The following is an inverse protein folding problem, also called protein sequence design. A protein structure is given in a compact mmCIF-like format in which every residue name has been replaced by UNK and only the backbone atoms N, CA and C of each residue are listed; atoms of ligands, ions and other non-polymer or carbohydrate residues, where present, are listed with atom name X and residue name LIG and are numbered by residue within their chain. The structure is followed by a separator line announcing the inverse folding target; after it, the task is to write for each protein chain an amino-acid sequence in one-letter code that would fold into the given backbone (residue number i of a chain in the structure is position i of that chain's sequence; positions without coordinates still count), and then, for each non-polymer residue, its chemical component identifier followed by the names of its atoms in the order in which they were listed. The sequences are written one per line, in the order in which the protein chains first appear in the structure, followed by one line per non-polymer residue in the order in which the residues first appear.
data_IF_900803167115
#
_entry.id   IF_900803167115
#
_cell.length_a   1.000
_cell.length_b   1.000
_cell.length_c   1.000
_cell.angle_alpha   90.00
_cell.angle_beta   90.00
_cell.angle_gamma   90.00
#
_symmetry.space_group_name_H-M   'P 1'
#
loop_
_entity.id
_entity.type
_entity.pdbx_description
1 polymer ?
#
# COMPACT_ATOMS: atom_id res chain seq x y z
N UNK A 1 1.37 31.76 -33.57
CA UNK A 1 0.61 29.84 -33.23
C UNK A 1 1.73 29.37 -32.63
N UNK A 2 1.94 28.75 -31.42
CA UNK A 2 2.70 28.14 -30.71
C UNK A 2 3.55 26.69 -31.80
N UNK A 3 4.62 26.95 -32.08
CA UNK A 3 5.27 25.69 -32.91
C UNK A 3 5.05 23.96 -31.88
N UNK A 4 4.35 23.66 -32.87
CA UNK A 4 4.17 22.13 -32.38
C UNK A 4 5.75 21.52 -32.79
N UNK A 5 6.20 21.52 -31.15
CA UNK A 5 7.02 20.44 -31.41
C UNK A 5 6.91 19.20 -30.88
N UNK A 6 7.82 17.94 -31.79
CA UNK A 6 7.36 16.85 -31.05
C UNK A 6 8.24 15.86 -30.15
N UNK A 7 7.60 14.87 -29.42
CA UNK A 7 8.19 14.45 -28.13
C UNK A 7 9.90 13.98 -28.39
N UNK A 8 10.46 13.63 -29.49
CA UNK A 8 11.75 13.56 -29.98
C UNK A 8 12.32 14.86 -30.67
N UNK A 9 12.49 15.31 -31.19
CA UNK A 9 12.40 17.12 -30.81
C UNK A 9 12.90 17.55 -29.29
N UNK A 10 11.88 17.78 -28.53
CA UNK A 10 12.11 18.51 -27.18
C UNK A 10 13.66 17.37 -26.37
N UNK A 11 13.02 16.18 -26.71
CA UNK A 11 14.30 15.41 -25.72
C UNK A 11 15.13 15.43 -26.48
N UNK A 12 15.79 15.55 -27.59
CA UNK A 12 17.07 16.09 -28.57
C UNK A 12 17.52 17.25 -27.87
N UNK A 13 16.82 18.30 -27.96
CA UNK A 13 16.88 19.19 -27.09
C UNK A 13 17.30 19.47 -25.68
N UNK A 14 16.69 18.67 -24.93
CA UNK A 14 16.78 18.54 -23.81
C UNK A 14 18.20 17.69 -23.67
N UNK A 15 18.39 16.63 -24.25
CA UNK A 15 19.88 16.41 -24.10
C UNK A 15 20.85 16.95 -24.69
N UNK A 16 20.68 18.17 -25.48
CA UNK A 16 21.87 18.88 -26.06
C UNK A 16 21.86 20.00 -24.12
N UNK A 17 21.21 20.50 -23.72
CA UNK A 17 21.15 21.59 -22.53
C UNK A 17 21.91 21.06 -21.12
N UNK A 18 22.79 21.59 -21.32
CA UNK A 18 24.00 21.45 -20.15
C UNK A 18 23.09 21.37 -18.58
N UNK A 19 22.46 22.53 -18.56
CA UNK A 19 21.80 22.78 -17.33
C UNK A 19 20.93 21.61 -17.04
N UNK A 20 20.15 20.91 -17.92
CA UNK A 20 19.30 20.06 -17.44
C UNK A 20 20.17 18.41 -17.65
N UNK A 21 20.88 18.11 -18.00
CA UNK A 21 21.78 17.49 -17.77
C UNK A 21 22.60 17.49 -16.15
N UNK A 22 23.19 18.36 -15.77
CA UNK A 22 23.64 18.63 -14.81
C UNK A 22 22.43 18.30 -13.71
N UNK A 23 21.38 18.76 -13.68
CA UNK A 23 20.44 18.76 -12.84
C UNK A 23 20.04 17.30 -12.31
N UNK A 24 20.22 16.65 -13.88
CA UNK A 24 19.40 15.16 -13.62
C UNK A 24 21.09 14.22 -13.33
N UNK A 25 22.10 14.86 -13.52
CA UNK A 25 23.12 14.24 -13.15
C UNK A 25 22.95 14.01 -11.24
N UNK A 26 23.29 15.31 -10.69
CA UNK A 26 23.21 16.10 -9.46
C UNK A 26 21.85 15.00 -8.96
N UNK A 27 20.54 14.97 -9.32
CA UNK A 27 19.45 14.36 -8.84
C UNK A 27 19.59 12.60 -8.94
N UNK A 28 20.01 12.41 -9.76
CA UNK A 28 20.85 10.93 -9.94
C UNK A 28 21.72 10.76 -8.67
N UNK A 29 22.60 11.30 -8.61
CA UNK A 29 23.78 11.24 -7.49
C UNK A 29 22.92 11.12 -5.76
N UNK A 30 22.38 12.22 -5.89
CA UNK A 30 21.40 12.65 -4.40
C UNK A 30 20.56 11.10 -4.71
N UNK A 31 20.07 11.07 -5.38
CA UNK A 31 19.03 9.33 -5.35
C UNK A 31 19.83 8.43 -5.09
N UNK A 32 20.52 8.28 -5.59
CA UNK A 32 22.08 6.76 -5.51
C UNK A 32 22.35 7.59 -4.02
N UNK A 33 23.02 8.11 -3.24
CA UNK A 33 23.14 8.53 -1.56
C UNK A 33 21.73 8.12 -1.16
N UNK A 34 20.63 8.79 -1.03
CA UNK A 34 19.78 7.95 -0.30
C UNK A 34 19.63 6.56 -0.61
N UNK A 35 19.29 5.84 -2.06
CA UNK A 35 19.39 4.02 -1.55
C UNK A 35 20.29 3.52 -1.17
N UNK A 36 21.55 4.32 -0.79
CA UNK A 36 22.62 3.27 -0.27
C UNK A 36 22.33 3.57 1.39
N UNK A 37 21.58 5.05 1.83
CA UNK A 37 21.85 4.94 2.40
C UNK A 37 20.52 4.29 3.45
N UNK A 38 19.31 4.05 2.51
CA UNK A 38 18.71 3.09 2.87
C UNK A 38 18.99 1.50 2.84
N UNK A 39 19.90 0.99 1.96
CA UNK A 39 20.29 -0.42 2.13
C UNK A 39 20.88 -0.53 3.18
N UNK A 40 21.65 0.65 3.58
CA UNK A 40 22.48 0.26 4.87
C UNK A 40 21.68 0.06 5.79
N UNK A 41 20.61 0.89 6.09
CA UNK A 41 19.40 0.87 7.25
C UNK A 41 19.16 0.08 7.50
N UNK A 42 18.53 -0.73 6.20
CA UNK A 42 17.62 -1.85 6.05
C UNK A 42 18.37 -3.27 6.48
N UNK A 43 19.65 -2.97 6.23
CA UNK A 43 20.59 -4.18 6.24
C UNK A 43 20.23 -5.34 7.68
N UNK A 44 19.62 -5.21 9.12
CA UNK A 44 19.12 -5.82 9.76
C UNK A 44 18.13 -6.56 10.09
N UNK A 45 17.30 -6.04 9.17
CA UNK A 45 15.91 -6.39 8.26
C UNK A 45 16.19 -7.54 7.55
N UNK A 46 16.82 -7.16 6.14
CA UNK A 46 17.39 -8.44 5.29
C UNK A 46 18.40 -9.48 5.89
N UNK A 47 18.90 -9.23 6.95
CA UNK A 47 19.68 -10.31 7.74
C UNK A 47 18.72 -11.20 8.39
N UNK A 48 17.42 -10.47 9.19
CA UNK A 48 16.70 -11.38 9.74
C UNK A 48 15.87 -11.86 8.78
N UNK A 49 15.67 -11.64 7.83
CA UNK A 49 14.26 -12.50 6.75
C UNK A 49 15.33 -13.59 6.26
N UNK A 50 16.82 -13.47 5.44
CA UNK A 50 17.21 -14.61 5.32
C UNK A 50 17.70 -15.46 6.46
N UNK A 51 17.75 -15.23 7.77
CA UNK A 51 17.76 -15.99 8.75
C UNK A 51 16.32 -17.21 8.89
N UNK A 52 15.48 -16.16 8.61
CA UNK A 52 13.95 -17.32 8.94
C UNK A 52 13.79 -18.00 7.26
N UNK A 53 15.17 -17.86 6.43
CA UNK A 53 14.60 -18.44 5.08
C UNK A 53 14.02 -18.04 4.13
N UNK A 54 13.79 -16.67 4.08
CA UNK A 54 13.23 -15.21 3.05
C UNK A 54 14.57 -14.61 2.22
N UNK A 55 15.10 -15.19 1.81
CA UNK A 55 16.52 -14.70 1.22
C UNK A 55 15.80 -12.84 0.15
N UNK A 56 16.44 -11.95 0.77
CA UNK A 56 15.52 -10.76 -0.49
C UNK A 56 16.37 -9.92 -0.20
N UNK A 57 17.11 -9.05 -1.54
CA UNK A 57 17.46 -7.61 -1.39
C UNK A 57 17.33 -6.47 -0.82
N UNK A 58 15.76 -6.52 -0.30
CA UNK A 58 15.03 -5.75 0.03
C UNK A 58 13.93 -5.91 0.47
N UNK A 59 12.58 -5.22 1.51
CA UNK A 59 11.71 -5.88 1.88
C UNK A 59 10.92 -5.79 0.49
N UNK A 60 11.12 -4.65 -0.14
CA UNK A 60 10.20 -4.28 -1.40
C UNK A 60 10.52 -5.76 -2.32
N UNK A 61 11.29 -6.20 -2.37
CA UNK A 61 10.92 -8.03 -2.79
C UNK A 61 9.66 -8.23 -2.28
N UNK A 62 9.21 -8.79 -0.92
CA UNK A 62 8.55 -8.96 -0.61
C UNK A 62 7.30 -8.56 -1.00
N UNK A 63 6.90 -7.03 -1.15
CA UNK A 63 6.00 -6.57 -1.19
C UNK A 63 5.64 -6.68 -3.15
N UNK A 64 7.02 -6.59 -4.12
CA UNK A 64 6.53 -7.25 -5.30
C UNK A 64 6.27 -8.61 -5.77
N UNK A 65 6.03 -9.74 -4.65
CA UNK A 65 6.53 -11.22 -4.92
C UNK A 65 4.88 -11.41 -4.95
N UNK A 66 4.43 -12.35 -5.66
CA UNK A 66 3.20 -13.70 -5.63
C UNK A 66 3.85 -14.90 -4.90
N UNK A 67 5.04 -15.04 -4.71
CA UNK A 67 5.16 -15.55 -4.06
C UNK A 67 4.48 -16.24 -2.16
N UNK A 68 3.85 -16.53 -1.28
CA UNK A 68 3.88 -16.44 -0.23
C UNK A 68 5.16 -16.33 0.62
N UNK A 69 5.04 -16.05 2.19
CA UNK A 69 6.30 -15.85 2.32
C UNK A 69 5.75 -15.68 4.27
N UNK A 70 5.12 -16.56 4.70
CA UNK A 70 4.41 -16.43 6.45
C UNK A 70 5.29 -16.80 7.26
N UNK A 71 6.63 -17.43 6.86
CA UNK A 71 7.69 -17.37 8.02
C UNK A 71 8.53 -16.16 8.04
N UNK A 72 8.21 -15.16 6.98
CA UNK A 72 8.67 -13.66 7.29
C UNK A 72 7.76 -12.61 8.00
N UNK A 73 6.38 -13.12 7.94
CA UNK A 73 5.53 -12.56 9.01
C UNK A 73 6.01 -11.96 10.28
N UNK A 74 6.45 -12.83 11.30
CA UNK A 74 6.72 -12.26 12.67
C UNK A 74 8.04 -11.65 12.52
N UNK A 75 9.21 -12.04 11.74
CA UNK A 75 10.02 -10.50 11.78
C UNK A 75 10.04 -9.53 10.91
N UNK A 76 9.00 -9.40 10.11
CA UNK A 76 8.39 -8.11 9.98
C UNK A 76 7.62 -7.29 11.06
N UNK A 77 7.15 -7.98 11.76
CA UNK A 77 5.92 -7.33 12.95
C UNK A 77 7.16 -7.06 13.57
N UNK A 78 8.28 -7.87 14.13
CA UNK A 78 9.76 -7.29 15.14
C UNK A 78 10.24 -6.06 14.44
N UNK A 79 10.71 -6.30 13.26
CA UNK A 79 11.12 -4.84 12.59
C UNK A 79 10.31 -3.87 12.58
N UNK A 80 8.99 -4.03 13.03
CA UNK A 80 8.26 -2.22 12.94
C UNK A 80 8.69 -1.32 13.67
N UNK A 81 10.14 -1.32 14.56
CA UNK A 81 10.78 -0.18 14.84
C UNK A 81 10.89 1.35 14.44
N UNK A 82 10.57 2.10 15.65
CA UNK A 82 10.16 3.35 15.38
C UNK A 82 11.95 3.87 14.45
N UNK A 83 12.69 3.46 14.75
CA UNK A 83 14.46 3.67 14.00
C UNK A 83 14.17 4.16 12.49
N UNK A 84 13.30 3.08 12.16
CA UNK A 84 13.48 2.70 10.74
C UNK A 84 12.92 4.44 9.89
N UNK A 85 14.26 4.49 8.74
CA UNK A 85 13.08 5.33 7.59
C UNK A 85 11.90 5.21 7.22
N UNK A 86 11.22 6.37 7.16
CA UNK A 86 9.61 6.35 6.37
C UNK A 86 9.46 5.12 5.33
N UNK A 87 10.47 5.15 4.33
CA UNK A 87 10.49 4.64 3.06
C UNK A 87 10.67 2.99 3.25
N UNK A 88 11.87 2.77 4.61
CA UNK A 88 11.48 1.16 4.87
C UNK A 88 9.89 0.91 5.61
N UNK A 89 9.68 1.90 6.55
CA UNK A 89 9.12 1.46 7.30
C UNK A 89 7.40 1.09 6.54
N UNK A 90 7.06 1.63 5.54
CA UNK A 90 6.29 1.91 4.65
C UNK A 90 6.66 0.42 4.04
N UNK A 91 7.30 -0.08 3.64
CA UNK A 91 7.56 -1.29 2.95
C UNK A 91 7.34 -2.63 3.51
N UNK A 92 8.01 -2.34 5.03
CA UNK A 92 7.61 -3.18 5.72
C UNK A 92 6.22 -3.50 5.87
N UNK A 93 4.92 -2.21 6.54
CA UNK A 93 3.75 -2.02 6.54
C UNK A 93 3.08 -2.66 5.39
N UNK A 94 3.69 -2.67 4.27
CA UNK A 94 2.84 -3.31 2.90
C UNK A 94 3.44 -4.65 2.36
N UNK A 95 4.81 -5.08 3.22
CA UNK A 95 4.44 -6.43 3.00
C UNK A 95 3.98 -7.35 4.40
N UNK A 96 3.40 -6.22 4.95
CA UNK A 96 2.49 -7.20 6.10
C UNK A 96 0.80 -6.99 5.50
N UNK A 97 0.79 -6.97 4.65
CA UNK A 97 -0.63 -6.70 3.45
C UNK A 97 -0.53 -7.91 2.46
N UNK A 98 -0.95 -9.11 3.83
CA UNK A 98 -1.14 -10.58 3.03
C UNK A 98 -2.15 -11.40 3.79
N UNK A 99 -2.85 -11.84 3.65
CA UNK A 99 -3.94 -13.17 4.79
C UNK A 99 -3.06 -13.67 6.32
N UNK A 100 -1.44 -13.91 5.44
CA UNK A 100 -0.70 -14.35 6.92
C UNK A 100 -0.69 -13.58 7.85
N UNK A 101 -0.84 -12.34 8.01
CA UNK A 101 -0.22 -11.32 8.73
C UNK A 101 -1.83 -11.25 9.73
N UNK A 102 -3.17 -11.80 9.60
CA UNK A 102 -4.31 -11.84 10.77
C UNK A 102 -3.86 -12.27 12.29
N UNK A 103 -3.21 -13.25 12.56
CA UNK A 103 -2.28 -13.47 13.85
C UNK A 103 -1.83 -12.36 14.84
N UNK A 104 -1.65 -11.06 13.95
CA UNK A 104 -0.92 -9.62 14.21
C UNK A 104 -2.10 -8.66 13.93
N UNK A 105 -3.06 -9.29 14.24
CA UNK A 105 -4.66 -8.17 14.01
C UNK A 105 -4.55 -6.92 14.68
N UNK A 106 -4.01 -6.77 16.22
CA UNK A 106 -3.79 -6.28 17.28
C UNK A 106 -2.96 -4.81 16.94
N UNK A 107 -1.68 -5.21 16.11
CA UNK A 107 -0.24 -4.63 15.70
C UNK A 107 -1.09 -4.03 14.34
N UNK A 108 -1.39 -4.47 13.61
CA UNK A 108 -2.53 -3.93 12.52
C UNK A 108 -3.39 -2.67 12.65
N UNK A 109 -3.80 -2.77 13.79
CA UNK A 109 -4.65 -1.53 14.43
C UNK A 109 -3.71 -0.63 14.95
N UNK A 110 -2.75 -1.22 15.77
CA UNK A 110 -1.96 -0.23 16.95
C UNK A 110 -1.40 0.65 15.42
N UNK A 111 -0.95 0.15 14.34
CA UNK A 111 -0.11 0.66 13.10
C UNK A 111 -1.11 1.74 12.75
N UNK A 112 -2.12 1.90 12.23
CA UNK A 112 -3.02 2.51 11.74
C UNK A 112 -3.32 3.70 12.96
N UNK A 113 -3.71 3.72 14.02
CA UNK A 113 -3.94 4.62 14.57
C UNK A 113 -2.62 5.50 15.05
N UNK A 114 -1.59 4.95 15.23
CA UNK A 114 -0.07 5.61 15.53
C UNK A 114 0.22 6.18 14.07
N UNK A 115 0.12 5.82 12.96
CA UNK A 115 0.73 6.18 11.54
C UNK A 115 0.56 7.28 11.51
N UNK A 116 1.41 8.21 10.17
CA UNK A 116 1.10 9.63 9.54
C UNK A 116 0.34 9.15 8.63
N UNK A 117 -0.87 10.30 7.83
CA UNK A 117 -1.24 9.76 6.96
C UNK A 117 -0.12 10.37 5.56
N UNK A 118 0.70 11.74 6.03
CA UNK A 118 1.26 12.32 4.48
C UNK A 118 2.56 12.84 5.80
N UNK A 119 3.82 13.38 4.65
CA UNK A 119 3.89 13.07 3.30
C UNK A 119 4.03 11.17 3.00
N UNK A 120 4.27 10.57 4.58
CA UNK A 120 5.03 9.12 4.26
C UNK A 120 3.43 8.28 3.78
N UNK A 121 2.54 8.59 3.92
CA UNK A 121 1.52 7.41 3.55
C UNK A 121 1.32 5.74 4.22
N UNK A 122 1.71 6.31 5.52
CA UNK A 122 2.09 5.05 6.42
C UNK A 122 0.90 4.70 6.77
N UNK A 123 -0.29 5.87 7.35
CA UNK A 123 -1.18 5.39 7.90
C UNK A 123 -2.13 4.57 6.47
N UNK A 124 -2.35 4.42 5.34
CA UNK A 124 -2.91 4.16 4.55
C UNK A 124 -2.23 3.05 4.18
N UNK A 125 -0.81 2.69 4.48
CA UNK A 125 -0.34 1.32 4.30
C UNK A 125 -1.08 0.43 5.18
N UNK A 126 -1.15 0.87 6.11
CA UNK A 126 -1.47 0.38 7.22
C UNK A 126 -3.12 -0.46 6.81
N UNK A 127 -4.01 0.76 6.56
CA UNK A 127 -5.35 -0.26 6.26
C UNK A 127 -5.19 -0.68 5.46
N UNK A 128 -4.48 -0.58 3.92
CA UNK A 128 -4.07 -1.68 3.31
C UNK A 128 -4.03 -3.30 3.74
N UNK A 129 -3.11 -3.32 4.83
CA UNK A 129 -2.75 -4.50 5.81
C UNK A 129 -3.59 -4.87 6.60
N UNK A 130 -4.48 -4.52 6.97
CA UNK A 130 -5.82 -4.86 7.75
C UNK A 130 -6.72 -5.10 6.89
N UNK A 131 -6.82 -4.31 5.48
CA UNK A 131 -7.88 -4.70 4.49
C UNK A 131 -7.68 -6.24 3.90
N UNK A 132 -6.04 -6.77 3.77
CA UNK A 132 -6.16 -7.50 3.09
C UNK A 132 -6.06 -9.02 4.03
N UNK A 133 -5.77 -8.72 5.41
CA UNK A 133 -5.62 -9.58 6.37
C UNK A 133 -6.67 -10.46 6.78
N UNK A 134 -7.58 -8.99 6.68
CA UNK A 134 -9.34 -9.14 7.54
C UNK A 134 -10.11 -10.60 6.70
N UNK A 135 -10.42 -11.34 6.97
CA UNK A 135 -11.73 -12.20 7.07
C UNK A 135 -13.23 -11.69 7.81
N UNK A 136 -13.78 -13.20 8.04
CA UNK A 136 -15.26 -12.62 8.61
C UNK A 136 -15.30 -12.61 10.54
N UNK A 137 -14.13 -13.11 10.38
CA UNK A 137 -13.63 -13.70 12.13
C UNK A 137 -13.23 -11.81 13.10
N UNK A 138 -12.82 -11.29 11.94
CA UNK A 138 -12.57 -9.31 12.17
C UNK A 138 -13.11 -8.59 12.11
N UNK A 139 -14.31 -8.96 10.87
CA UNK A 139 -15.30 -8.14 10.44
C UNK A 139 -15.61 -7.02 11.26
N UNK A 140 -16.49 -6.89 12.11
CA UNK A 140 -16.41 -6.15 13.58
C UNK A 140 -15.79 -4.92 13.77
N UNK A 141 -14.79 -5.42 13.74
CA UNK A 141 -13.09 -4.67 14.11
C UNK A 141 -13.18 -3.33 12.43
N UNK A 142 -13.30 -4.12 11.13
CA UNK A 142 -13.45 -3.72 9.81
C UNK A 142 -14.48 -2.28 9.80
N UNK A 143 -15.94 -3.20 10.37
CA UNK A 143 -16.69 -2.24 10.07
C UNK A 143 -16.80 -0.94 11.15
N UNK A 144 -15.98 -1.12 12.46
CA UNK A 144 -15.76 -0.01 13.36
C UNK A 144 -15.01 0.86 12.60
N UNK A 145 -13.74 0.78 12.37
CA UNK A 145 -12.85 1.30 11.36
C UNK A 145 -13.24 2.29 9.94
N UNK A 146 -14.17 1.39 9.83
CA UNK A 146 -14.60 2.02 8.21
C UNK A 146 -15.61 3.23 8.61
N UNK A 147 -16.31 3.17 10.17
CA UNK A 147 -17.34 4.07 10.48
C UNK A 147 -16.15 5.47 10.93
N UNK A 148 -15.37 5.48 11.16
CA UNK A 148 -14.78 6.60 12.21
C UNK A 148 -14.06 7.68 11.13
N UNK A 149 -14.95 8.27 11.07
CA UNK A 149 -14.65 9.71 9.86
C UNK A 149 -13.44 10.36 9.72
N UNK A 150 -12.77 10.29 11.22
CA UNK A 150 -11.72 11.13 11.75
C UNK A 150 -10.44 10.46 11.07
N UNK A 151 -10.13 9.16 10.33
CA UNK A 151 -9.42 8.54 9.62
C UNK A 151 -9.73 9.22 7.56
N UNK A 152 -10.40 9.89 7.93
CA UNK A 152 -10.94 10.48 6.21
C UNK A 152 -10.43 9.04 4.99
N UNK A 153 -10.21 9.59 3.85
CA UNK A 153 -9.45 8.75 3.00
C UNK A 153 -9.05 7.65 3.14
N UNK A 154 -8.52 7.63 4.56
CA UNK A 154 -7.27 5.80 4.74
C UNK A 154 -8.38 4.76 5.28
N UNK A 155 -9.36 5.19 5.09
CA UNK A 155 -10.42 4.26 4.95
C UNK A 155 -11.16 3.47 3.96
N UNK A 156 -10.43 4.13 3.20
CA UNK A 156 -10.54 3.66 1.68
C UNK A 156 -10.35 1.65 1.51
N UNK A 157 -9.54 1.60 1.74
CA UNK A 157 -9.09 0.41 1.37
C UNK A 157 -9.79 -0.65 1.87
N UNK A 158 -10.58 -0.44 3.19
CA UNK A 158 -11.10 -1.20 4.22
C UNK A 158 -12.36 -1.86 3.42
N UNK A 159 -12.74 -0.95 2.17
CA UNK A 159 -13.95 -1.27 1.26
C UNK A 159 -13.69 -2.26 0.94
N UNK A 160 -12.62 -3.09 0.34
CA UNK A 160 -12.39 -4.10 -0.62
C UNK A 160 -12.67 -5.16 0.73
N UNK A 161 -12.13 -5.29 2.00
CA UNK A 161 -12.60 -6.08 3.29
C UNK A 161 -14.48 -6.78 2.97
N UNK A 162 -14.94 -5.14 3.37
CA UNK A 162 -15.94 -5.05 3.57
C UNK A 162 -17.10 -5.80 2.46
N UNK A 163 -16.09 -5.59 1.14
CA UNK A 163 -17.21 -6.11 -0.01
C UNK A 163 -16.84 -7.55 -0.13
N UNK A 164 -15.37 -8.12 0.40
CA UNK A 164 -15.56 -9.90 0.00
C UNK A 164 -16.27 -10.43 1.30
N UNK A 165 -16.46 -9.55 2.41
CA UNK A 165 -17.20 -10.37 3.27
C UNK A 165 -18.40 -10.47 3.11
N UNK A 166 -18.98 -11.97 3.47
CA UNK A 166 -20.40 -12.85 3.42
C UNK A 166 -21.60 -11.88 4.87
N UNK A 167 -20.90 -11.28 5.85
CA UNK A 167 -21.53 -10.60 6.88
C UNK A 167 -22.56 -9.80 6.75
N UNK A 168 -23.90 -9.75 6.74
CA UNK A 168 -25.18 -8.63 6.47
C UNK A 168 -24.46 -7.70 7.03
N UNK A 169 -24.00 -7.23 8.09
CA UNK A 169 -23.38 -5.63 8.25
C UNK A 169 -22.72 -5.22 7.51
N UNK A 170 -21.54 -6.16 6.95
CA UNK A 170 -20.63 -5.35 6.08
C UNK A 170 -21.28 -5.08 5.01
N UNK A 171 -21.74 -5.38 4.14
CA UNK A 171 -23.07 -5.36 3.16
C UNK A 171 -23.65 -4.24 3.30
N UNK A 172 -24.97 -4.22 4.43
CA UNK A 172 -25.53 -3.20 5.02
C UNK A 172 -24.58 -1.68 4.91
N UNK A 173 -23.26 -1.87 5.49
CA UNK A 173 -22.41 -0.84 5.65
C UNK A 173 -21.88 -0.16 4.64
N UNK A 174 -21.64 -1.16 3.63
CA UNK A 174 -20.99 -0.75 2.13
C UNK A 174 -22.30 0.06 1.50
N UNK A 175 -23.49 -0.10 1.75
CA UNK A 175 -24.95 0.38 1.36
C UNK A 175 -24.79 2.10 1.70
N UNK A 176 -24.64 2.02 3.18
CA UNK A 176 -24.84 3.33 3.57
C UNK A 176 -23.12 4.17 3.62
N UNK A 177 -22.29 3.70 3.32
CA UNK A 177 -21.05 4.68 2.84
C UNK A 177 -21.33 4.90 1.14
N UNK A 178 -22.55 4.87 0.51
CA UNK A 178 -22.70 5.15 -1.07
C UNK A 178 -22.68 7.01 -0.47
N UNK A 179 -23.05 6.93 0.31
CA UNK A 179 -23.56 8.56 0.70
C UNK A 179 -22.66 9.22 1.73
N UNK A 180 -21.41 8.52 1.89
CA UNK A 180 -20.64 9.23 2.73
C UNK A 180 -19.74 10.39 1.67
N UNK A 181 -19.30 11.50 2.25
CA UNK A 181 -18.97 12.35 1.57
C UNK A 181 -17.11 12.06 0.91
N UNK A 182 -16.92 11.48 1.54
CA UNK A 182 -15.15 10.81 1.40
C UNK A 182 -14.74 10.09 0.72
N UNK A 183 -15.86 9.00 0.76
CA UNK A 183 -15.69 7.38 0.12
C UNK A 183 -16.61 7.08 -0.27
N UNK A 184 -18.03 7.46 -0.83
CA UNK A 184 -19.01 7.58 -1.11
C UNK A 184 -18.87 7.34 -2.81
N UNK A 185 -17.71 8.18 -3.27
CA UNK A 185 -17.15 7.96 -4.76
C UNK A 185 -16.49 6.74 -5.07
N UNK A 186 -16.07 6.40 -4.47
CA UNK A 186 -15.36 4.83 -4.55
C UNK A 186 -15.63 3.65 -3.74
N UNK A 187 -16.56 3.77 -3.19
CA UNK A 187 -17.96 3.07 -3.58
C UNK A 187 -18.54 2.82 -4.73
N UNK A 188 -19.28 4.03 -5.14
CA UNK A 188 -19.84 3.78 -6.15
C UNK A 188 -19.05 3.44 -7.49
N UNK A 189 -17.94 3.47 -7.74
CA UNK A 189 -16.80 2.95 -8.61
C UNK A 189 -16.78 1.83 -8.24
N UNK A 190 -16.04 0.83 -7.49
CA UNK A 190 -16.16 -0.51 -6.69
C UNK A 190 -17.50 -1.43 -7.46
N UNK A 191 -18.67 -0.77 -7.12
CA UNK A 191 -19.98 -1.60 -7.77
C UNK A 191 -19.83 -1.64 -8.97
N UNK A 192 -18.99 -0.24 -9.32
CA UNK A 192 -19.59 -0.46 -11.00
C UNK A 192 -18.62 -1.45 -11.64
N UNK A 193 -17.59 -1.45 -11.36
CA UNK A 193 -16.82 -2.45 -11.61
C UNK A 193 -17.04 -3.74 -11.56
N UNK A 194 -17.52 -4.18 -10.26
CA UNK A 194 -17.51 -5.35 -9.79
C UNK A 194 -19.27 -6.15 -11.02
N UNK A 195 -20.23 -4.85 -11.38
CA UNK A 195 -21.05 -5.40 -12.04
C UNK A 195 -20.56 -5.89 -13.88
N UNK A 196 -19.48 -4.92 -13.84
CA UNK A 196 -18.72 -5.06 -15.22
C UNK A 196 -18.13 -6.54 -15.30
N UNK A 197 -17.31 -6.89 -14.40
CA UNK A 197 -17.15 -8.05 -14.53
C UNK A 197 -17.84 -9.20 -14.01
N UNK A 198 -18.95 -8.95 -13.62
CA UNK A 198 -20.14 -10.33 -13.80
C UNK A 198 -20.99 -10.44 -15.05
N UNK A 199 -21.07 -8.94 -16.15
CA UNK A 199 -21.74 -8.84 -16.84
C UNK A 199 -20.62 -9.80 -18.42
N UNK A 200 -19.53 -9.64 -17.89
CA UNK A 200 -18.63 -10.12 -18.70
C UNK A 200 -18.10 -11.44 -18.92
N UNK A 201 -18.31 -11.86 -18.10
CA UNK A 201 -18.57 -13.73 -17.21
C UNK A 201 -19.69 -14.39 -17.86
N UNK A 202 -20.67 -13.77 -17.81
CA UNK A 202 -22.22 -14.25 -18.27
C UNK A 202 -22.57 -14.26 -20.17
N UNK A 203 -21.27 -13.41 -20.97
CA UNK A 203 -21.35 -13.13 -22.37
C UNK A 203 -20.21 -15.01 -22.89
N UNK A 204 -19.75 -15.97 -21.95
CA UNK A 204 -19.16 -16.89 -22.48
C UNK A 204 -19.50 -18.09 -22.41
N UNK A 205 -20.90 -18.37 -21.99
CA UNK A 205 -21.50 -19.67 -22.34
C UNK A 205 -22.86 -19.60 -23.07
#
# INVERSE_FOLDING_TARGET
MKEQQTAAELIAELAADQDYLAMRKARDEEMAKQRAAWAKAEEPLVQALESAGCPVKSVWDLVNTAKPYPEAIPVLVEHLRPSYPSRIKEGIIRALAVPDSRPYWSVLIDLLNTATSSPDNLRWAAACALSVAADDSVIDDVIRIAKDDTLGFDRTPLLAALARSKDAKAQMLLHELRDDPVLGKEVKKMRRVGRLKTSAGKTKK
#
